data_IF_597395209081
#
_entry.id   IF_597395209081
#
_cell.length_a   1.000
_cell.length_b   1.000
_cell.length_c   1.000
_cell.angle_alpha   90.00
_cell.angle_beta   90.00
_cell.angle_gamma   90.00
#
_symmetry.space_group_name_H-M   'P 1'
#
loop_
_entity.id
_entity.type
_entity.pdbx_description
1 polymer ?
#
# COMPACT_ATOMS: atom_id res chain seq x y z
N UNK A 1 -50.64 -18.44 65.71
CA UNK A 1 -50.59 -18.78 64.32
C UNK A 1 -50.03 -17.55 63.46
N UNK A 2 -49.41 -18.74 62.56
CA UNK A 2 -48.59 -17.48 61.20
C UNK A 2 -47.29 -16.31 61.85
N UNK A 3 -45.90 -16.80 61.89
CA UNK A 3 -45.32 -17.25 60.75
C UNK A 3 -44.77 -15.81 59.89
N UNK A 4 -43.94 -14.91 59.05
CA UNK A 4 -42.01 -15.21 59.21
C UNK A 4 -42.26 -13.81 58.52
N UNK A 5 -41.19 -13.26 58.74
CA UNK A 5 -39.70 -13.47 58.56
C UNK A 5 -39.31 -12.87 56.78
N UNK A 6 -38.28 -11.96 56.79
CA UNK A 6 -37.95 -11.81 55.31
C UNK A 6 -37.85 -10.72 54.45
N UNK A 7 -37.25 -9.75 54.06
CA UNK A 7 -35.71 -9.87 53.46
C UNK A 7 -35.50 -8.74 53.07
N UNK A 8 -34.17 -8.37 53.23
CA UNK A 8 -33.49 -7.23 52.58
C UNK A 8 -33.10 -8.02 51.39
N UNK A 9 -33.55 -7.03 50.42
CA UNK A 9 -32.90 -6.99 49.10
C UNK A 9 -33.50 -5.57 48.27
N UNK A 10 -32.55 -5.21 47.13
CA UNK A 10 -33.34 -4.20 46.56
C UNK A 10 -31.73 -2.94 46.68
N UNK A 11 -30.48 -3.72 46.53
CA UNK A 11 -29.15 -2.13 46.34
C UNK A 11 -28.76 -2.79 45.55
N UNK A 12 -28.81 -4.10 44.31
CA UNK A 12 -27.55 -4.74 43.92
C UNK A 12 -28.31 -4.54 42.16
N UNK A 13 -27.77 -3.78 41.23
CA UNK A 13 -28.72 -3.73 40.05
C UNK A 13 -28.31 -2.45 38.69
N UNK A 14 -27.23 -1.55 39.35
CA UNK A 14 -26.23 -0.71 38.52
C UNK A 14 -24.87 -0.80 38.78
N UNK A 15 -24.59 -2.29 38.22
CA UNK A 15 -23.03 -2.56 37.87
C UNK A 15 -23.76 -2.82 36.21
N UNK A 16 -24.23 -1.78 35.37
CA UNK A 16 -24.04 -1.89 33.74
C UNK A 16 -22.24 -1.97 33.73
N UNK A 17 -21.83 -2.83 32.99
CA UNK A 17 -20.59 -3.20 33.39
C UNK A 17 -20.56 -2.15 31.65
N UNK A 18 -20.23 -0.49 31.56
CA UNK A 18 -19.87 -0.20 30.35
C UNK A 18 -18.34 -0.75 29.35
N UNK A 19 -18.33 -2.18 29.20
CA UNK A 19 -17.70 -2.90 28.26
C UNK A 19 -17.36 -1.69 27.20
N UNK A 20 -16.47 -0.60 27.48
CA UNK A 20 -16.06 0.68 25.90
C UNK A 20 -15.78 -0.46 25.38
N UNK A 21 -16.12 -0.74 24.20
CA UNK A 21 -15.55 -1.19 23.00
C UNK A 21 -14.04 -0.32 22.68
N UNK A 22 -13.24 -0.33 22.79
CA UNK A 22 -11.98 0.29 22.98
C UNK A 22 -12.32 0.01 20.79
N UNK A 23 -12.43 0.89 20.75
CA UNK A 23 -12.44 1.19 18.77
C UNK A 23 -10.79 1.06 18.67
N UNK A 24 -10.17 -0.02 18.07
CA UNK A 24 -8.73 0.02 17.92
C UNK A 24 -8.76 1.15 16.12
N UNK A 25 -8.54 2.50 16.40
CA UNK A 25 -8.79 3.13 15.21
C UNK A 25 -7.44 2.76 14.09
N UNK A 26 -7.76 2.91 13.07
CA UNK A 26 -6.41 2.57 12.21
C UNK A 26 -5.82 4.46 11.66
N UNK A 27 -4.52 4.27 11.27
CA UNK A 27 -3.74 5.19 10.79
C UNK A 27 -3.42 5.15 9.40
N UNK A 28 -3.50 5.58 8.43
CA UNK A 28 -2.99 6.02 7.03
C UNK A 28 -1.72 6.60 6.94
N UNK A 29 -0.76 6.17 6.65
CA UNK A 29 0.78 6.66 6.53
C UNK A 29 0.38 6.45 4.77
N UNK A 30 0.52 7.59 4.39
CA UNK A 30 0.89 7.91 2.73
C UNK A 30 1.83 8.41 2.34
N UNK A 31 2.37 7.28 1.30
CA UNK A 31 4.13 7.89 0.86
C UNK A 31 4.33 8.67 -0.56
N UNK A 32 4.50 10.02 -0.20
CA UNK A 32 4.95 10.34 -2.27
C UNK A 32 5.98 9.68 -3.00
N UNK A 33 6.13 9.78 -4.16
CA UNK A 33 6.66 8.59 -4.80
C UNK A 33 8.42 9.13 -4.43
N UNK A 34 9.02 9.76 -4.01
CA UNK A 34 10.57 10.68 -3.87
C UNK A 34 9.92 10.19 -2.50
N UNK A 35 9.13 9.18 -1.39
CA UNK A 35 9.86 9.10 -0.36
C UNK A 35 11.34 8.25 -0.15
N UNK A 36 12.08 8.12 0.86
CA UNK A 36 12.85 7.73 0.57
C UNK A 36 13.08 6.08 1.30
N UNK A 37 11.70 5.84 1.84
CA UNK A 37 11.42 4.18 1.63
C UNK A 37 10.89 3.54 0.87
N UNK A 38 11.03 4.49 -0.54
CA UNK A 38 10.44 3.76 -2.11
C UNK A 38 11.80 3.25 -2.40
N UNK A 39 12.21 2.15 -2.86
CA UNK A 39 13.51 1.81 -3.38
C UNK A 39 13.08 1.74 -5.28
N UNK A 40 13.79 2.56 -5.68
CA UNK A 40 13.14 1.79 -7.53
C UNK A 40 14.66 1.22 -7.57
N UNK A 41 14.62 0.28 -8.52
CA UNK A 41 15.80 -0.30 -9.92
C UNK A 41 15.15 -0.10 -11.39
N UNK A 42 15.48 0.31 -12.20
CA UNK A 42 16.98 0.73 -11.94
C UNK A 42 16.21 2.53 -11.37
N UNK A 43 17.53 2.89 -10.05
CA UNK A 43 17.13 3.97 -9.63
C UNK A 43 16.59 5.10 -10.57
N UNK A 44 15.66 5.90 -9.60
CA UNK A 44 15.05 7.11 -10.01
C UNK A 44 15.87 8.01 -10.52
N UNK A 45 15.93 8.79 -12.31
CA UNK A 45 16.79 9.43 -12.38
C UNK A 45 16.03 11.25 -11.95
N UNK A 46 17.00 12.42 -11.86
CA UNK A 46 16.23 13.08 -11.25
C UNK A 46 16.09 14.41 -12.19
N UNK A 47 14.76 14.24 -13.28
CA UNK A 47 14.37 14.95 -14.35
C UNK A 47 13.18 14.98 -14.23
N UNK A 48 12.81 16.31 -14.40
CA UNK A 48 11.35 16.41 -14.57
C UNK A 48 11.06 16.08 -16.57
N UNK A 49 11.64 15.71 -17.27
CA UNK A 49 11.32 15.19 -18.19
C UNK A 49 11.00 13.67 -18.78
N UNK A 50 10.87 12.98 -19.48
CA UNK A 50 10.75 11.75 -19.66
C UNK A 50 11.94 11.39 -20.38
N UNK A 51 13.02 11.46 -20.29
CA UNK A 51 14.56 11.07 -21.28
C UNK A 51 15.19 10.08 -20.03
N UNK A 52 14.08 9.35 -19.07
CA UNK A 52 15.04 8.27 -18.63
C UNK A 52 14.64 7.02 -19.11
N UNK A 53 15.82 6.37 -20.07
CA UNK A 53 15.29 5.10 -20.96
C UNK A 53 15.10 4.30 -19.83
N UNK A 54 13.98 3.41 -19.45
CA UNK A 54 13.43 2.13 -18.55
C UNK A 54 13.95 2.59 -16.82
N UNK A 55 14.73 3.66 -16.47
CA UNK A 55 14.70 3.89 -15.31
C UNK A 55 13.16 4.70 -14.76
N UNK A 56 12.94 4.64 -13.79
CA UNK A 56 11.98 5.88 -12.84
C UNK A 56 12.29 7.07 -13.23
N UNK A 57 11.57 7.76 -13.56
CA UNK A 57 11.37 9.63 -13.18
C UNK A 57 10.34 9.85 -12.45
N UNK A 58 10.58 11.00 -11.91
CA UNK A 58 9.55 12.26 -11.01
C UNK A 58 8.99 13.04 -11.81
N UNK A 59 7.47 12.52 -13.02
CA UNK A 59 6.95 13.45 -13.23
C UNK A 59 5.89 14.49 -12.67
N UNK A 60 5.11 15.44 -13.34
CA UNK A 60 4.39 16.02 -12.61
C UNK A 60 2.87 15.62 -12.76
N UNK A 61 2.20 15.08 -11.35
CA UNK A 61 1.00 14.10 -11.60
C UNK A 61 0.00 14.92 -12.60
N UNK A 62 -0.79 14.08 -13.48
CA UNK A 62 -1.86 14.47 -14.80
C UNK A 62 -2.55 14.49 -13.71
N UNK A 63 -3.03 13.96 -12.91
CA UNK A 63 -4.49 13.49 -11.83
C UNK A 63 -4.76 14.30 -10.54
N UNK A 64 -3.38 15.22 -9.93
CA UNK A 64 -3.19 16.12 -8.85
C UNK A 64 -2.60 17.26 -9.53
N UNK A 65 -3.14 18.60 -9.13
CA UNK A 65 -2.04 19.76 -9.12
C UNK A 65 -1.48 19.85 -8.18
N UNK A 66 0.21 20.21 -8.65
CA UNK A 66 1.22 20.12 -8.05
C UNK A 66 2.02 18.79 -7.51
N UNK A 67 0.77 17.76 -7.65
CA UNK A 67 1.48 16.46 -7.12
C UNK A 67 2.71 16.12 -8.50
N UNK A 68 3.34 15.06 -7.53
CA UNK A 68 4.14 14.04 -8.82
C UNK A 68 3.60 12.59 -8.62
N UNK A 69 4.42 12.14 -9.62
CA UNK A 69 4.01 10.63 -9.57
C UNK A 69 5.76 10.16 -10.67
N UNK A 70 6.18 9.42 -9.80
CA UNK A 70 6.76 8.39 -10.36
C UNK A 70 6.83 7.90 -11.53
N UNK A 71 6.86 7.65 -13.03
CA UNK A 71 6.76 7.31 -14.15
C UNK A 71 7.94 6.37 -14.56
N UNK A 72 7.61 5.14 -15.50
CA UNK A 72 8.23 4.33 -16.52
C UNK A 72 7.70 4.05 -17.46
N UNK A 73 8.14 3.97 -18.76
CA UNK A 73 7.87 3.42 -19.91
C UNK A 73 8.26 1.71 -20.44
N UNK A 74 8.92 1.66 -19.10
CA UNK A 74 9.11 -0.01 -19.39
C UNK A 74 10.67 -0.59 -20.04
N UNK A 75 10.88 -1.82 -20.44
CA UNK A 75 12.67 -2.01 -20.84
C UNK A 75 12.50 -1.20 -22.13
N UNK A 76 13.57 -0.86 -22.71
CA UNK A 76 13.77 -0.24 -24.05
C UNK A 76 15.04 -0.75 -24.86
N UNK A 77 15.14 -0.86 -25.89
CA UNK A 77 16.75 -1.45 -26.81
C UNK A 77 17.27 -1.17 -26.25
N UNK A 78 17.37 0.25 -26.14
CA UNK A 78 18.64 1.24 -25.51
C UNK A 78 19.19 1.19 -24.14
N UNK A 79 18.44 0.38 -23.23
CA UNK A 79 18.81 0.72 -21.83
C UNK A 79 19.10 -0.85 -21.89
N UNK A 80 19.62 -1.67 -22.48
CA UNK A 80 19.72 -3.21 -22.10
C UNK A 80 19.19 -4.03 -21.57
N UNK A 81 17.25 -3.65 -22.01
CA UNK A 81 16.31 -4.54 -21.29
C UNK A 81 16.19 -4.49 -19.84
N UNK A 82 16.73 -3.58 -19.28
CA UNK A 82 16.22 -3.56 -17.69
C UNK A 82 14.66 -3.73 -17.03
N UNK A 83 14.39 -4.19 -16.62
CA UNK A 83 13.23 -3.92 -16.11
C UNK A 83 12.49 -3.27 -14.71
N UNK A 84 12.11 -2.31 -15.13
CA UNK A 84 11.59 -1.38 -13.68
C UNK A 84 11.13 -2.17 -12.50
N UNK A 85 11.16 -1.57 -11.32
CA UNK A 85 10.71 -2.47 -10.28
C UNK A 85 11.00 -1.15 -9.28
N UNK A 86 10.07 -1.54 -8.41
CA UNK A 86 9.66 -0.76 -7.19
C UNK A 86 9.96 -1.80 -6.03
N UNK A 87 10.28 -1.33 -5.01
CA UNK A 87 10.29 -2.04 -3.68
C UNK A 87 10.17 -1.20 -2.42
N UNK A 88 9.24 -1.77 -1.50
CA UNK A 88 8.64 -0.77 -0.14
C UNK A 88 8.78 -1.98 0.78
N UNK A 89 9.24 -1.96 2.41
CA UNK A 89 9.19 -2.63 3.19
C UNK A 89 8.24 -1.79 4.55
N UNK A 90 7.33 -2.56 5.03
CA UNK A 90 6.16 -2.03 5.58
C UNK A 90 5.47 -2.71 6.65
N UNK A 91 5.24 -1.97 7.75
CA UNK A 91 4.39 -2.77 8.50
C UNK A 91 3.48 -2.58 8.70
N UNK A 92 2.12 -3.36 8.47
CA UNK A 92 0.46 -2.23 8.38
C UNK A 92 -0.11 -4.06 8.01
N UNK A 93 -1.52 -3.35 8.21
CA UNK A 93 -3.04 -3.98 7.86
C UNK A 93 -3.34 -4.03 6.20
N UNK A 94 -2.83 -3.18 5.87
CA UNK A 94 -3.08 -2.88 4.21
C UNK A 94 -3.10 -1.77 3.42
N UNK A 95 -2.63 -1.66 2.16
CA UNK A 95 -1.38 -1.32 1.22
C UNK A 95 -2.61 -1.20 -0.13
N UNK A 96 -2.31 -0.01 -0.24
CA UNK A 96 -3.38 0.72 -1.24
C UNK A 96 -1.92 1.72 -2.03
N UNK A 97 -2.29 1.00 -3.70
CA UNK A 97 -1.20 1.57 -4.53
C UNK A 97 -2.19 2.32 -5.57
N UNK A 98 -1.93 3.98 -5.52
CA UNK A 98 -2.97 4.60 -6.70
C UNK A 98 -1.68 4.80 -7.90
N UNK A 99 -2.33 4.98 -8.83
CA UNK A 99 -1.64 4.46 -10.11
C UNK A 99 -2.54 6.01 -11.62
N UNK A 100 -1.51 6.26 -12.08
CA UNK A 100 -2.02 7.85 -12.58
C UNK A 100 -3.51 7.02 -13.99
N UNK A 101 -4.13 8.20 -14.26
CA UNK A 101 -5.10 8.00 -15.54
C UNK A 101 -4.18 7.77 -16.31
N UNK A 102 -2.89 7.83 -16.86
CA UNK A 102 -2.27 7.37 -17.80
C UNK A 102 -1.83 6.21 -17.72
N UNK A 103 -1.60 5.76 -16.81
CA UNK A 103 -0.97 4.38 -16.23
C UNK A 103 -1.52 3.56 -17.62
N UNK A 104 -0.91 2.59 -18.09
CA UNK A 104 -1.44 1.63 -19.29
C UNK A 104 -0.64 0.26 -19.00
N UNK A 105 0.21 0.33 -17.93
CA UNK A 105 1.23 -0.98 -18.61
C UNK A 105 0.25 -2.48 -17.39
N UNK A 106 1.08 -3.52 -17.70
CA UNK A 106 0.74 -4.40 -16.71
C UNK A 106 2.08 -4.64 -15.73
N UNK A 107 1.73 -4.89 -14.50
CA UNK A 107 2.80 -5.05 -13.35
C UNK A 107 2.61 -6.51 -12.34
N UNK A 108 3.36 -7.39 -12.13
CA UNK A 108 3.27 -7.89 -10.98
C UNK A 108 3.69 -7.33 -9.41
N UNK A 109 2.49 -7.50 -8.78
CA UNK A 109 2.62 -6.97 -7.39
C UNK A 109 2.85 -8.22 -6.41
N UNK A 110 3.91 -8.28 -5.84
CA UNK A 110 4.44 -9.29 -4.93
C UNK A 110 4.57 -8.72 -3.71
N UNK A 111 4.05 -9.64 -2.54
CA UNK A 111 4.05 -9.18 -1.56
C UNK A 111 5.02 -10.52 -0.75
N UNK A 112 5.45 -10.06 0.32
CA UNK A 112 6.39 -11.64 1.37
C UNK A 112 6.92 -10.81 2.21
N UNK A 113 6.54 -11.90 3.05
CA UNK A 113 7.14 -11.82 4.81
C UNK A 113 8.04 -12.89 4.49
N UNK A 114 8.75 -12.99 5.74
CA UNK A 114 10.36 -13.89 5.88
C UNK A 114 10.07 -14.59 7.13
N UNK A 115 8.75 -14.60 8.33
CA UNK A 115 8.88 -15.13 9.40
C UNK A 115 7.36 -15.27 9.43
N UNK A 116 6.29 -16.80 9.02
CA UNK A 116 6.86 -17.26 8.07
C UNK A 116 7.13 -16.54 6.69
N UNK A 117 7.96 -17.31 5.76
CA UNK A 117 7.96 -17.34 4.33
C UNK A 117 6.27 -17.38 3.94
N UNK A 118 6.11 -16.18 3.32
CA UNK A 118 4.53 -16.51 2.57
C UNK A 118 5.18 -15.39 1.31
N UNK A 119 4.96 -15.53 0.38
CA UNK A 119 4.84 -14.78 -1.16
C UNK A 119 3.39 -15.04 -1.84
N UNK A 120 3.34 -13.85 -1.96
CA UNK A 120 1.83 -13.93 -2.98
C UNK A 120 2.16 -13.05 -4.11
N UNK A 121 1.78 -13.29 -5.50
CA UNK A 121 2.23 -12.36 -6.61
C UNK A 121 0.65 -12.39 -7.27
N UNK A 122 0.36 -11.21 -8.15
CA UNK A 122 -0.65 -11.25 -8.64
C UNK A 122 -0.34 -10.14 -10.16
N UNK A 123 -0.49 -10.34 -10.81
CA UNK A 123 -0.51 -9.79 -12.19
C UNK A 123 -1.96 -8.65 -12.19
N UNK A 124 -1.22 -7.51 -12.58
CA UNK A 124 -2.48 -6.39 -11.93
C UNK A 124 -2.31 -4.90 -13.56
N UNK A 125 -3.33 -4.93 -14.10
CA UNK A 125 -3.63 -4.34 -15.03
C UNK A 125 -3.91 -2.25 -14.33
N UNK A 126 -2.71 -1.72 -14.63
CA UNK A 126 -2.14 -0.15 -13.86
C UNK A 126 -3.48 0.66 -14.32
N UNK A 127 -3.96 0.73 -15.47
CA UNK A 127 -5.23 1.18 -15.72
C UNK A 127 -6.47 1.20 -14.78
N UNK A 128 -6.26 0.06 -14.08
CA UNK A 128 -7.42 -0.02 -12.80
C UNK A 128 -7.38 1.10 -11.74
N UNK A 129 -6.29 2.01 -11.87
CA UNK A 129 -6.25 3.25 -11.17
C UNK A 129 -6.14 3.05 -9.62
N UNK A 130 -6.37 1.85 -8.88
CA UNK A 130 -6.00 1.46 -7.82
C UNK A 130 -6.26 0.30 -7.05
N UNK A 131 -4.76 -0.06 -7.17
CA UNK A 131 -4.22 -1.54 -6.45
C UNK A 131 -4.85 -1.87 -4.58
N UNK A 132 -5.53 -2.29 -4.31
CA UNK A 132 -5.62 -2.90 -3.18
C UNK A 132 -5.30 -4.14 -2.51
N UNK A 133 -4.56 -3.87 -1.17
CA UNK A 133 -4.09 -5.55 -0.25
C UNK A 133 -4.68 -4.97 0.90
N UNK A 134 -5.36 -5.93 1.35
CA UNK A 134 -5.67 -5.69 2.61
C UNK A 134 -5.80 -7.08 3.46
N UNK A 135 -6.10 -7.11 4.71
CA UNK A 135 -6.03 -8.72 5.82
C UNK A 135 -4.52 -9.01 5.71
N UNK A 136 -3.82 -7.68 5.91
CA UNK A 136 -1.97 -8.24 5.91
C UNK A 136 -2.14 -8.49 7.16
N UNK A 137 -0.75 -9.25 7.87
CA UNK A 137 -0.32 -9.43 9.33
C UNK A 137 -0.57 -7.98 10.23
N UNK A 138 -0.70 -7.67 10.79
CA UNK A 138 -0.42 -6.21 11.51
C UNK A 138 0.84 -6.29 12.27
N UNK A 139 1.72 -7.48 12.75
CA UNK A 139 2.74 -7.56 13.16
C UNK A 139 3.82 -8.09 12.59
N UNK A 140 3.96 -7.88 11.25
CA UNK A 140 4.98 -8.65 10.31
C UNK A 140 5.39 -7.57 9.22
N UNK A 141 6.80 -7.01 8.92
CA UNK A 141 7.41 -6.36 8.22
C UNK A 141 6.95 -7.33 6.41
N UNK A 142 6.20 -7.06 5.71
CA UNK A 142 5.89 -6.88 4.20
C UNK A 142 6.69 -6.27 3.24
N UNK A 143 7.19 -7.22 2.78
CA UNK A 143 8.17 -6.50 1.30
C UNK A 143 7.25 -6.34 0.02
N UNK A 144 6.89 -5.37 -0.67
CA UNK A 144 6.41 -4.99 -1.46
C UNK A 144 7.42 -5.35 -2.37
N UNK A 145 6.82 -5.50 -3.67
CA UNK A 145 7.74 -5.65 -5.15
C UNK A 145 7.06 -5.68 -6.00
N UNK A 146 6.80 -4.67 -6.58
CA UNK A 146 6.19 -4.08 -7.78
C UNK A 146 7.30 -3.90 -9.17
N UNK A 147 6.70 -5.30 -9.78
CA UNK A 147 7.80 -5.39 -11.43
C UNK A 147 6.78 -5.39 -12.51
N UNK A 148 7.42 -3.87 -13.40
CA UNK A 148 6.98 -3.88 -14.95
C UNK A 148 7.12 -5.43 -15.51
N UNK A 149 5.65 -5.37 -16.25
CA UNK A 149 5.80 -7.07 -17.54
C UNK A 149 5.94 -6.08 -18.48
N UNK A 150 7.39 -6.56 -19.28
CA UNK A 150 7.51 -6.04 -20.94
C UNK A 150 6.27 -6.23 -21.48
N UNK A 151 5.90 -5.54 -22.88
CA UNK A 151 4.81 -5.25 -23.79
C UNK A 151 5.53 -5.00 -25.04
N UNK A 152 4.86 -6.09 -26.15
CA UNK A 152 5.47 -5.57 -27.60
C UNK A 152 5.26 -3.86 -28.13
N UNK A 153 3.82 -3.37 -26.97
CA UNK A 153 4.05 -2.30 -27.89
C UNK A 153 4.09 -1.17 -26.16
N UNK A 154 4.01 0.11 -26.89
CA UNK A 154 4.57 1.45 -25.93
C UNK A 154 3.37 1.25 -24.76
N UNK A 155 3.76 0.77 -23.37
CA UNK A 155 3.01 0.99 -21.81
C UNK A 155 3.69 1.79 -20.97
N UNK A 156 2.93 3.32 -19.98
CA UNK A 156 2.83 3.17 -19.10
C UNK A 156 2.78 2.66 -17.58
N UNK A 157 3.85 2.95 -16.96
CA UNK A 157 3.60 2.78 -15.43
C UNK A 157 3.77 3.78 -14.58
N UNK A 158 2.68 3.96 -14.19
CA UNK A 158 2.73 5.23 -13.15
C UNK A 158 2.30 4.73 -11.67
N UNK A 159 2.82 5.65 -10.79
CA UNK A 159 2.84 5.61 -9.35
C UNK A 159 2.65 6.86 -8.55
N UNK A 160 1.26 7.22 -8.37
CA UNK A 160 1.28 8.07 -7.37
C UNK A 160 1.24 8.31 -6.15
N UNK A 161 1.16 7.47 -5.34
CA UNK A 161 1.36 7.83 -4.02
C UNK A 161 1.03 5.73 -3.55
N UNK A 162 1.52 5.65 -2.29
CA UNK A 162 1.50 4.24 -1.95
C UNK A 162 0.80 4.90 -0.29
N UNK A 163 -0.40 3.98 -0.12
CA UNK A 163 -0.61 4.50 1.21
C UNK A 163 -0.81 3.16 2.10
N UNK A 164 0.00 3.10 3.02
CA UNK A 164 -0.20 2.21 4.40
C UNK A 164 -1.50 2.30 5.23
N UNK A 165 -2.05 1.18 5.48
CA UNK A 165 -2.92 1.05 6.86
C UNK A 165 -2.13 0.40 7.63
N UNK A 166 -2.36 1.25 9.08
CA UNK A 166 -1.80 0.82 10.16
C UNK A 166 -2.97 0.56 11.36
N UNK A 167 -2.99 -0.58 12.14
CA UNK A 167 -3.62 -0.79 12.92
C UNK A 167 -3.20 0.51 14.71
N UNK A 168 -4.56 1.44 14.77
CA UNK A 168 -3.76 2.52 15.61
C UNK A 168 -3.45 2.19 16.72
N UNK A 169 -2.26 2.22 17.88
CA UNK A 169 -2.02 1.06 18.80
C UNK A 169 -2.78 1.47 19.55
N UNK A 170 -3.61 0.94 20.38
CA UNK A 170 -3.99 0.81 22.18
C UNK A 170 -2.60 0.75 22.75
#
# INVERSE_FOLDING_TARGET
>A
MQTASLSRFWLLLLCWSTTGTASAASVNVTLEPNASQIVYSPPACNITAPTCDSAWCFLPSPDIASGIISSTEGPTVGSGALVPQLFLTFTGIGLYIRTSNLSTATANVTLSTQDPTVSITTQVHTAAGLITVVDLPPNRATTLALTYIPANYSTRLDISNITIVTAANG
#
